data_IF_616636438616
#
_entry.id   IF_616636438616
#
_cell.length_a   1.000
_cell.length_b   1.000
_cell.length_c   1.000
_cell.angle_alpha   90.00
_cell.angle_beta   90.00
_cell.angle_gamma   90.00
#
_symmetry.space_group_name_H-M   'P 1'
#
loop_
_entity.id
_entity.type
_entity.pdbx_description
1 polymer ?
#
# COMPACT_ATOMS: atom_id res chain seq x y z
N UNK A 1 9.47 -9.92 -23.99
CA UNK A 1 9.06 -9.29 -23.28
C UNK A 1 10.77 -8.99 -22.48
N UNK A 2 11.01 -8.10 -21.83
CA UNK A 2 12.33 -8.35 -20.94
C UNK A 2 11.61 -7.74 -19.49
N UNK A 3 12.19 -8.86 -18.85
CA UNK A 3 11.84 -8.50 -17.29
C UNK A 3 12.73 -7.46 -16.54
N UNK A 4 11.62 -6.75 -15.92
CA UNK A 4 12.23 -5.29 -15.37
C UNK A 4 13.07 -5.98 -14.35
N UNK A 5 14.58 -5.33 -14.38
CA UNK A 5 15.70 -5.39 -13.53
C UNK A 5 15.10 -5.59 -11.81
N UNK A 6 16.04 -5.93 -11.03
CA UNK A 6 15.69 -5.64 -9.60
C UNK A 6 15.19 -4.22 -9.12
N UNK A 7 16.68 -3.10 -9.57
CA UNK A 7 16.42 -1.75 -9.80
C UNK A 7 15.25 -1.41 -10.18
N UNK A 8 14.63 -1.38 -11.00
CA UNK A 8 13.77 -0.79 -11.71
C UNK A 8 12.54 -1.11 -10.65
N UNK A 9 12.32 -2.48 -10.23
CA UNK A 9 11.54 -2.67 -9.20
C UNK A 9 11.63 -2.03 -8.11
N UNK A 10 12.84 -1.98 -7.43
CA UNK A 10 12.99 -0.80 -6.20
C UNK A 10 12.41 0.07 -6.83
N UNK A 11 12.97 0.88 -7.44
CA UNK A 11 12.87 2.45 -7.98
C UNK A 11 11.07 2.74 -8.13
N UNK A 12 10.77 1.95 -8.92
CA UNK A 12 8.51 1.88 -9.40
C UNK A 12 8.48 2.07 -7.57
N UNK A 13 8.90 0.86 -6.32
CA UNK A 13 8.57 1.66 -4.96
C UNK A 13 8.86 2.83 -4.55
N UNK A 14 9.89 2.88 -4.38
CA UNK A 14 10.71 3.61 -3.90
C UNK A 14 9.67 5.41 -4.01
N UNK A 15 9.11 5.91 -5.65
CA UNK A 15 8.35 6.76 -6.66
C UNK A 15 6.85 6.21 -5.92
N UNK A 16 6.54 5.13 -5.80
CA UNK A 16 4.92 4.92 -5.00
C UNK A 16 4.77 5.34 -3.58
N UNK A 17 5.97 5.24 -2.59
CA UNK A 17 6.16 5.51 -1.42
C UNK A 17 6.26 7.48 -1.70
N UNK A 18 7.33 8.02 -2.57
CA UNK A 18 7.08 9.56 -2.59
C UNK A 18 5.71 10.01 -2.88
N UNK A 19 5.43 9.31 -3.97
CA UNK A 19 3.44 9.56 -4.10
C UNK A 19 2.76 9.55 -2.85
N UNK A 20 2.51 8.53 -2.13
CA UNK A 20 1.64 8.27 -0.65
C UNK A 20 2.64 9.24 0.05
N UNK A 21 3.68 9.86 0.49
CA UNK A 21 4.03 10.28 1.47
C UNK A 21 3.35 11.81 1.53
N UNK A 22 3.20 12.81 0.82
CA UNK A 22 2.37 14.22 1.05
C UNK A 22 0.64 12.95 1.47
N UNK A 23 0.09 12.32 1.38
CA UNK A 23 -1.02 11.39 2.19
C UNK A 23 -0.59 11.31 3.76
N UNK A 24 0.50 10.49 4.01
CA UNK A 24 0.63 10.02 5.46
C UNK A 24 1.07 10.79 6.35
N UNK A 25 1.64 12.05 5.28
CA UNK A 25 1.84 13.54 6.18
C UNK A 25 0.81 14.10 6.82
N UNK A 26 -0.25 14.13 6.00
CA UNK A 26 -1.65 14.89 6.15
C UNK A 26 -2.56 14.19 7.55
N UNK A 27 -2.27 12.52 7.53
CA UNK A 27 -2.72 11.81 8.90
C UNK A 27 -2.04 11.94 9.89
N UNK A 28 -0.67 12.50 9.53
CA UNK A 28 0.17 12.64 10.75
C UNK A 28 -0.27 14.25 11.09
N UNK A 29 -0.31 14.79 10.37
CA UNK A 29 -0.75 16.67 11.06
C UNK A 29 -2.02 16.49 11.56
N UNK A 30 -3.25 15.34 11.60
CA UNK A 30 -4.40 15.25 12.10
C UNK A 30 -3.76 14.15 12.77
N UNK A 31 -3.05 13.75 13.40
CA UNK A 31 -2.86 12.96 14.77
C UNK A 31 -2.52 13.83 15.84
N UNK A 32 -3.43 14.01 16.96
CA UNK A 32 -2.79 14.79 18.14
C UNK A 32 -2.29 14.01 19.07
N UNK A 33 -1.58 13.01 19.33
CA UNK A 33 -1.07 12.41 19.92
C UNK A 33 -1.65 11.53 20.68
N UNK A 34 -3.00 11.44 20.83
CA UNK A 34 -3.95 11.34 21.96
C UNK A 34 -4.26 9.78 21.75
N UNK A 35 -4.49 8.71 22.78
CA UNK A 35 -5.02 7.72 22.38
C UNK A 35 -6.36 7.42 21.00
N UNK A 36 -6.99 8.02 21.62
CA UNK A 36 -8.00 8.56 20.77
C UNK A 36 -8.25 8.53 18.92
N UNK A 37 -7.06 9.71 19.09
CA UNK A 37 -6.71 10.26 17.71
C UNK A 37 -6.01 8.86 16.74
N UNK A 38 -4.95 8.08 17.25
CA UNK A 38 -4.38 6.96 16.95
C UNK A 38 -5.12 5.74 16.83
N UNK A 39 -5.95 5.67 17.63
CA UNK A 39 -7.11 4.83 17.27
C UNK A 39 -7.90 4.91 15.81
N UNK A 40 -8.29 5.88 15.87
CA UNK A 40 -9.45 6.34 14.64
C UNK A 40 -8.36 6.71 13.43
N UNK A 41 -7.22 6.76 13.79
CA UNK A 41 -6.54 7.08 12.20
C UNK A 41 -6.01 5.78 11.91
N UNK A 42 -5.82 4.79 12.35
CA UNK A 42 -5.27 3.53 12.57
C UNK A 42 -5.53 2.78 11.76
N UNK A 43 -7.32 2.49 11.38
CA UNK A 43 -7.46 1.75 10.00
C UNK A 43 -7.53 2.97 8.77
N UNK A 44 -7.94 4.13 8.88
CA UNK A 44 -7.45 4.97 7.35
C UNK A 44 -6.05 4.78 6.74
N UNK A 45 -5.14 4.77 7.97
CA UNK A 45 -3.97 4.94 7.67
C UNK A 45 -3.33 3.62 6.92
N UNK A 46 -3.82 2.26 7.67
CA UNK A 46 -3.22 0.95 7.29
C UNK A 46 -4.20 0.52 5.75
N UNK A 47 -5.16 1.33 5.57
CA UNK A 47 -5.99 0.91 4.42
C UNK A 47 -5.70 1.37 3.19
N UNK A 48 -5.46 2.61 3.83
CA UNK A 48 -4.50 3.74 2.43
C UNK A 48 -3.71 3.13 1.03
N UNK A 49 -2.82 2.48 1.62
CA UNK A 49 -1.96 1.90 1.14
C UNK A 49 -2.07 0.80 0.05
N UNK A 50 -3.01 -0.22 0.43
CA UNK A 50 -3.55 -1.37 0.23
C UNK A 50 -4.89 -0.94 -1.30
N UNK A 51 -6.00 0.27 -0.73
CA UNK A 51 -6.58 0.80 -1.89
C UNK A 51 -5.87 1.29 -3.15
N UNK A 52 -5.07 2.02 -2.48
CA UNK A 52 -3.98 2.78 -3.64
C UNK A 52 -3.58 1.65 -4.57
N UNK A 53 -3.19 0.54 -4.14
CA UNK A 53 -2.44 -0.58 -4.85
C UNK A 53 -3.57 -1.17 -5.70
N UNK A 54 -4.77 -1.55 -5.47
CA UNK A 54 -6.06 -2.47 -5.74
C UNK A 54 -6.06 -1.31 -6.55
N UNK A 55 -6.58 -0.31 -6.41
CA UNK A 55 -7.18 1.02 -7.73
C UNK A 55 -6.29 0.94 -8.92
N UNK A 56 -5.26 0.84 -8.69
CA UNK A 56 -3.86 1.08 -9.73
C UNK A 56 -4.12 -0.14 -10.49
N UNK A 57 -3.51 -1.47 -9.82
CA UNK A 57 -3.50 -2.46 -10.44
C UNK A 57 -4.98 -2.82 -11.69
N UNK A 58 -6.44 -2.46 -10.84
CA UNK A 58 -7.34 -2.69 -11.31
C UNK A 58 -8.06 -2.18 -12.59
N UNK A 59 -7.38 -0.34 -12.44
CA UNK A 59 -8.37 0.62 -13.14
C UNK A 59 -6.94 0.69 -14.38
N UNK A 60 -5.90 0.75 -13.94
CA UNK A 60 -4.40 0.85 -14.66
C UNK A 60 -3.63 -0.55 -15.76
N UNK A 61 -4.03 -1.23 -14.44
CA UNK A 61 -3.12 -2.39 -14.56
C UNK A 61 -1.59 -2.35 -13.58
N UNK A 62 -0.97 -1.21 -13.45
CA UNK A 62 0.01 -0.66 -12.89
C UNK A 62 -0.19 0.39 -11.72
N UNK A 63 0.74 0.51 -11.12
CA UNK A 63 1.05 1.88 -9.77
C UNK A 63 1.79 2.82 -10.25
N UNK A 64 1.76 4.07 -9.93
CA UNK A 64 2.34 5.65 -9.94
C UNK A 64 3.89 5.26 -10.88
N UNK A 65 4.06 4.11 -9.77
CA UNK A 65 5.79 4.03 -9.78
C UNK A 65 6.01 3.22 -10.63
N UNK A 66 5.37 2.17 -11.22
CA UNK A 66 5.62 0.92 -11.93
C UNK A 66 5.60 1.82 -13.48
N UNK A 67 4.47 2.72 -13.75
CA UNK A 67 3.75 3.57 -15.10
C UNK A 67 5.46 4.61 -14.98
N UNK A 68 6.18 5.26 -13.99
CA UNK A 68 7.45 6.22 -14.36
C UNK A 68 8.70 5.53 -14.48
N UNK A 69 8.47 3.60 -14.30
CA UNK A 69 9.85 3.19 -14.79
C UNK A 69 9.45 2.37 -15.84
N UNK A 70 8.13 2.29 -16.72
CA UNK A 70 8.16 1.46 -18.01
C UNK A 70 7.50 0.21 -17.56
N UNK A 71 6.94 0.22 -16.67
CA UNK A 71 6.71 -1.73 -16.01
C UNK A 71 5.11 -1.70 -15.84
N UNK A 72 4.97 -2.18 -16.82
CA UNK A 72 3.78 -3.25 -17.14
C UNK A 72 3.58 -4.77 -16.12
N UNK A 73 2.41 -4.51 -15.82
CA UNK A 73 2.03 -6.10 -15.10
C UNK A 73 1.22 -6.87 -16.29
N UNK A 74 1.51 -7.60 -16.51
CA UNK A 74 0.94 -8.60 -17.96
C UNK A 74 0.59 -9.85 -17.65
N UNK A 75 -0.46 -10.46 -17.61
CA UNK A 75 -0.79 -11.85 -17.86
C UNK A 75 0.17 -13.34 -18.71
N UNK A 76 0.27 -13.75 -18.28
CA UNK A 76 1.49 -15.05 -18.70
C UNK A 76 0.72 -14.96 -20.80
N UNK A 77 -0.65 -14.66 -21.03
CA UNK A 77 -0.82 -14.56 -21.89
C UNK A 77 -0.33 -13.31 -22.56
N UNK A 78 0.09 -12.32 -22.20
CA UNK A 78 0.39 -10.97 -21.95
C UNK A 78 -0.44 -10.07 -22.10
N UNK A 79 -1.76 -10.20 -21.96
CA UNK A 79 -3.13 -9.38 -21.81
C UNK A 79 -3.27 -8.99 -20.41
N UNK A 80 -3.26 -7.49 -20.33
CA UNK A 80 -3.54 -6.90 -18.91
C UNK A 80 -4.16 -7.53 -17.63
N UNK A 81 -3.51 -6.90 -17.09
CA UNK A 81 -4.60 -7.63 -15.08
C UNK A 81 -5.67 -6.89 -15.25
N UNK A 82 -6.81 -7.84 -15.01
CA UNK A 82 -8.13 -7.09 -14.77
C UNK A 82 -8.10 -7.14 -12.64
N UNK A 83 -9.37 -6.53 -12.65
CA UNK A 83 -9.62 -6.45 -11.24
C UNK A 83 -9.53 -7.97 -10.51
N UNK A 84 -10.19 -8.83 -11.49
CA UNK A 84 -10.37 -10.11 -10.25
C UNK A 84 -8.13 -10.80 -10.18
N UNK A 85 -7.41 -10.73 -10.80
CA UNK A 85 -6.49 -10.93 -10.72
C UNK A 85 -5.38 -9.37 -9.46
N UNK A 86 -5.76 -8.28 -10.36
CA UNK A 86 -5.88 -7.30 -9.18
C UNK A 86 -5.74 -7.53 -7.26
N UNK A 87 -6.94 -7.82 -7.34
CA UNK A 87 -7.67 -8.34 -5.92
C UNK A 87 -6.45 -9.82 -5.59
N UNK A 88 -7.01 -10.93 -5.91
CA UNK A 88 -5.46 -11.98 -5.86
C UNK A 88 -4.71 -11.44 -5.69
N UNK A 89 -3.73 -10.77 -6.15
CA UNK A 89 -2.59 -10.26 -5.99
C UNK A 89 -2.44 -9.51 -4.43
N UNK A 90 -3.26 -8.67 -4.80
CA UNK A 90 -3.50 -8.04 -3.42
C UNK A 90 -3.61 -8.81 -2.05
N UNK A 91 -4.32 -9.38 -1.98
CA UNK A 91 -4.67 -10.43 -0.87
C UNK A 91 -3.52 -10.72 0.16
N UNK A 92 -2.08 -10.97 -0.08
CA UNK A 92 -1.28 -11.35 0.08
C UNK A 92 -0.92 -9.88 1.57
N UNK A 93 -0.90 -8.61 0.39
CA UNK A 93 -0.82 -7.31 1.40
C UNK A 93 -1.95 -7.21 2.46
N UNK A 94 -3.28 -7.22 1.19
CA UNK A 94 -4.40 -7.30 3.27
C UNK A 94 -4.41 -8.24 3.93
N UNK A 95 -3.58 -9.35 3.73
CA UNK A 95 -3.27 -10.10 5.04
C UNK A 95 -2.34 -9.73 6.24
N UNK A 96 -0.91 -9.01 5.32
CA UNK A 96 -0.14 -8.59 6.22
C UNK A 96 -0.84 -7.02 6.84
N UNK A 97 -1.77 -6.63 6.22
CA UNK A 97 -1.76 -5.46 6.45
C UNK A 97 -3.27 -5.58 8.01
N UNK A 98 -3.80 -6.59 7.74
CA UNK A 98 -4.86 -6.82 8.82
C UNK A 98 -3.94 -7.52 10.22
N UNK A 99 -2.66 -8.00 10.10
CA UNK A 99 -1.77 -8.27 11.44
C UNK A 99 -0.68 -7.58 11.66
N UNK A 100 -0.82 -5.90 10.91
CA UNK A 100 -0.36 -5.11 11.18
C UNK A 100 -1.16 -4.35 12.03
N UNK A 101 -2.04 -4.03 12.07
CA UNK A 101 -3.27 -3.18 12.91
C UNK A 101 -3.75 -3.90 14.13
N UNK A 102 -3.68 -5.48 14.08
CA UNK A 102 -3.48 -6.50 15.32
C UNK A 102 -2.06 -6.17 16.28
N UNK A 103 -0.87 -5.99 15.45
CA UNK A 103 0.26 -5.71 16.07
C UNK A 103 0.08 -4.31 16.84
N UNK A 104 -0.29 -3.27 16.08
CA UNK A 104 0.00 -1.82 16.77
C UNK A 104 -1.55 -1.83 17.50
N UNK A 105 -2.52 -2.41 17.53
CA UNK A 105 -4.01 -2.28 18.47
C UNK A 105 -2.85 -2.75 20.02
N UNK A 106 -2.05 -4.23 19.70
CA UNK A 106 -2.02 -4.53 20.85
C UNK A 106 -0.80 -3.87 21.65
N UNK A 107 0.40 -2.67 20.84
CA UNK A 107 1.25 -2.06 20.86
C UNK A 107 0.52 -1.06 21.50
N UNK A 108 -0.39 -0.52 21.42
CA UNK A 108 -1.27 0.96 21.82
C UNK A 108 -1.84 0.39 23.23
N UNK A 109 -2.52 -0.60 23.53
CA UNK A 109 -2.73 -1.62 24.78
C UNK A 109 -1.77 -1.28 25.51
N UNK A 110 -0.52 -1.62 25.12
CA UNK A 110 0.53 -1.95 26.43
C UNK A 110 1.48 -0.86 26.70
N UNK A 111 1.40 0.08 25.48
CA UNK A 111 1.25 1.29 26.24
C UNK A 111 0.97 2.51 26.85
N UNK A 112 -0.12 1.32 27.61
CA UNK A 112 -0.84 1.75 29.25
C UNK A 112 -0.09 1.40 30.18
N UNK A 113 0.99 1.17 29.99
CA UNK A 113 1.44 0.49 31.34
C UNK A 113 2.72 1.59 31.91
N UNK A 114 3.17 2.39 31.41
CA UNK A 114 4.36 2.92 31.47
C UNK A 114 3.67 4.99 31.98
#
# INVERSE_FOLDING_TARGET
MIYASFWQRLAAMLIDTLVLLPIIAVFELINTGTKASELMLLIPTAITFDCYTVYCHGRYGQTIGKHVMEISVVLTSGCAIGWREAWLRSSLDIFFTVLGIISSFIALILKRAS
#
